data_IF_280295920859
#
_entry.id   IF_280295920859
#
_cell.length_a   1.000
_cell.length_b   1.000
_cell.length_c   1.000
_cell.angle_alpha   90.00
_cell.angle_beta   90.00
_cell.angle_gamma   90.00
#
_symmetry.space_group_name_H-M   'P 1'
#
loop_
_entity.id
_entity.type
_entity.pdbx_description
1 polymer ?
2 polymer ?
#
loop_
_entity_poly.entity_id
_entity_poly.type
_entity_poly.pdbx_seq_one_letter_code
_entity_poly.pdbx_strand_id
2 'polydeoxyribonucleotide' '(DC)(DT)(DC)(DT)(5CM)(DG)(DC)(DG)(DA)(DG)(DA)(DG)' ?
#
# COMPACT_ATOMS: atom_id res chain seq x y z
N UNK A 2 -10.84 -17.58 22.27
CA UNK A 2 -11.14 -18.98 22.04
C UNK A 2 -12.65 -19.23 22.11
N UNK A 3 -13.32 -18.51 23.00
CA UNK A 3 -14.77 -18.53 23.11
C UNK A 3 -15.30 -17.10 23.01
N UNK A 4 -16.53 -16.96 22.49
CA UNK A 4 -17.06 -15.63 22.22
C UNK A 4 -17.28 -14.84 23.50
N UNK A 5 -17.48 -15.50 24.63
CA UNK A 5 -17.64 -14.80 25.90
C UNK A 5 -16.42 -13.93 26.23
N UNK A 6 -15.26 -14.25 25.67
CA UNK A 6 -14.06 -13.46 25.91
C UNK A 6 -14.24 -12.03 25.39
N UNK A 7 -14.58 -11.89 24.12
CA UNK A 7 -14.77 -10.58 23.49
C UNK A 7 -16.20 -10.47 22.97
N UNK A 8 -17.04 -9.59 23.53
CA UNK A 8 -18.44 -9.53 23.10
C UNK A 8 -18.67 -8.66 21.88
N UNK A 9 -18.16 -7.43 21.91
CA UNK A 9 -18.28 -6.52 20.77
C UNK A 9 -17.24 -6.81 19.69
N UNK A 10 -16.40 -7.82 19.87
CA UNK A 10 -15.37 -8.14 18.91
C UNK A 10 -15.89 -8.99 17.78
N UNK A 11 -14.96 -9.63 17.07
CA UNK A 11 -15.27 -10.44 15.91
C UNK A 11 -14.56 -11.79 16.00
N UNK A 12 -14.76 -12.59 14.95
CA UNK A 12 -14.12 -13.89 14.80
C UNK A 12 -13.01 -13.79 13.77
N UNK A 13 -11.84 -14.30 14.11
CA UNK A 13 -10.77 -14.47 13.14
C UNK A 13 -10.87 -15.86 12.54
N UNK A 14 -10.92 -15.93 11.22
CA UNK A 14 -11.07 -17.20 10.53
C UNK A 14 -12.51 -17.51 10.18
N UNK A 15 -12.86 -18.80 10.15
CA UNK A 15 -14.19 -19.25 9.76
C UNK A 15 -15.08 -19.32 11.00
N UNK A 16 -16.19 -18.57 10.97
CA UNK A 16 -17.10 -18.55 12.12
C UNK A 16 -17.78 -19.89 12.34
N UNK A 17 -18.08 -20.62 11.27
CA UNK A 17 -18.85 -21.85 11.36
C UNK A 17 -17.98 -23.09 11.53
N UNK A 18 -16.70 -22.93 11.85
CA UNK A 18 -15.81 -24.06 12.09
C UNK A 18 -15.18 -23.86 13.47
N UNK A 19 -15.73 -24.50 14.51
CA UNK A 19 -15.25 -24.22 15.87
C UNK A 19 -13.77 -24.54 16.09
N UNK A 20 -13.16 -25.38 15.28
CA UNK A 20 -11.76 -25.72 15.46
C UNK A 20 -10.82 -24.72 14.80
N UNK A 21 -11.28 -24.00 13.78
CA UNK A 21 -10.42 -23.08 13.05
C UNK A 21 -10.95 -21.66 13.14
N UNK A 22 -11.12 -21.16 14.36
CA UNK A 22 -11.66 -19.83 14.59
C UNK A 22 -11.20 -19.34 15.96
N UNK A 23 -11.00 -18.02 16.06
CA UNK A 23 -10.56 -17.38 17.30
C UNK A 23 -11.33 -16.08 17.46
N UNK A 24 -11.86 -15.85 18.66
CA UNK A 24 -12.54 -14.59 18.96
C UNK A 24 -11.53 -13.55 19.40
N UNK A 25 -11.64 -12.35 18.82
CA UNK A 25 -10.66 -11.29 19.06
C UNK A 25 -11.41 -9.98 19.32
N UNK A 26 -10.65 -8.89 19.41
CA UNK A 26 -11.13 -7.63 19.97
C UNK A 26 -11.70 -6.67 18.94
N UNK A 27 -11.08 -6.56 17.76
CA UNK A 27 -11.45 -5.57 16.75
C UNK A 27 -12.96 -5.59 16.52
N UNK A 28 -13.55 -4.42 16.28
CA UNK A 28 -15.01 -4.32 16.21
C UNK A 28 -15.47 -4.64 14.79
N UNK A 29 -16.74 -5.08 14.60
CA UNK A 29 -17.21 -5.44 13.25
C UNK A 29 -17.02 -4.36 12.20
N UNK A 30 -16.92 -3.10 12.62
CA UNK A 30 -16.68 -2.03 11.66
C UNK A 30 -15.22 -2.04 11.19
N UNK A 31 -14.27 -2.26 12.12
CA UNK A 31 -12.88 -2.39 11.68
C UNK A 31 -12.67 -3.66 10.86
N UNK A 32 -13.39 -4.73 11.16
CA UNK A 32 -13.21 -5.98 10.43
C UNK A 32 -13.75 -5.92 9.02
N UNK A 33 -14.63 -4.97 8.72
CA UNK A 33 -15.04 -4.75 7.34
C UNK A 33 -14.10 -3.79 6.62
N UNK A 34 -13.53 -2.82 7.34
CA UNK A 34 -12.47 -1.99 6.78
C UNK A 34 -11.30 -2.84 6.29
N UNK A 35 -10.98 -3.90 7.03
CA UNK A 35 -9.83 -4.73 6.67
C UNK A 35 -10.16 -5.61 5.47
N UNK A 36 -11.29 -6.30 5.50
CA UNK A 36 -11.66 -7.18 4.39
C UNK A 36 -12.05 -6.41 3.13
N UNK A 37 -12.06 -5.09 3.16
CA UNK A 37 -12.34 -4.27 1.98
C UNK A 37 -11.07 -3.69 1.39
N UNK A 38 -10.20 -3.09 2.21
CA UNK A 38 -8.97 -2.49 1.73
C UNK A 38 -7.83 -3.48 1.59
N UNK A 39 -7.75 -4.47 2.46
CA UNK A 39 -6.69 -5.48 2.39
C UNK A 39 -7.14 -6.58 1.44
N UNK A 40 -6.62 -6.54 0.22
CA UNK A 40 -6.98 -7.50 -0.82
C UNK A 40 -5.89 -8.53 -1.07
N UNK A 41 -4.82 -8.50 -0.28
CA UNK A 41 -3.79 -9.51 -0.32
C UNK A 41 -3.53 -10.00 1.10
N UNK A 42 -3.12 -11.27 1.22
CA UNK A 42 -2.84 -11.83 2.54
C UNK A 42 -1.68 -11.12 3.22
N UNK A 43 -0.74 -10.59 2.44
CA UNK A 43 0.40 -9.90 3.01
C UNK A 43 -0.01 -8.58 3.65
N UNK A 44 -0.93 -7.84 3.00
CA UNK A 44 -1.39 -6.59 3.59
C UNK A 44 -2.34 -6.84 4.75
N UNK A 45 -3.18 -7.88 4.64
CA UNK A 45 -4.10 -8.20 5.73
C UNK A 45 -3.35 -8.62 6.99
N UNK A 46 -2.23 -9.35 6.82
CA UNK A 46 -1.47 -9.82 7.97
C UNK A 46 -0.97 -8.66 8.82
N UNK A 47 -0.36 -7.66 8.17
CA UNK A 47 0.23 -6.53 8.89
C UNK A 47 -0.81 -5.50 9.31
N UNK A 48 -1.97 -5.47 8.66
CA UNK A 48 -3.08 -4.65 9.17
C UNK A 48 -3.71 -5.31 10.40
N UNK A 49 -3.89 -6.63 10.36
CA UNK A 49 -4.36 -7.34 11.54
C UNK A 49 -3.40 -7.17 12.70
N UNK A 50 -2.10 -7.08 12.43
CA UNK A 50 -1.12 -6.87 13.49
C UNK A 50 -1.34 -5.54 14.19
N UNK A 51 -1.45 -4.46 13.41
CA UNK A 51 -1.67 -3.13 13.99
C UNK A 51 -2.95 -3.08 14.81
N UNK A 52 -3.96 -3.86 14.42
CA UNK A 52 -5.26 -3.81 15.07
C UNK A 52 -5.41 -4.83 16.17
N UNK A 53 -4.47 -5.76 16.32
CA UNK A 53 -4.53 -6.77 17.37
C UNK A 53 -3.47 -6.60 18.46
N UNK A 54 -2.40 -5.86 18.19
CA UNK A 54 -1.35 -5.61 19.18
C UNK A 54 -1.07 -4.12 19.23
N UNK A 55 -1.12 -3.55 20.44
CA UNK A 55 -0.68 -2.18 20.63
C UNK A 55 0.77 -2.06 20.17
N UNK A 56 1.10 -0.94 19.53
CA UNK A 56 2.39 -0.83 18.86
C UNK A 56 3.56 -0.93 19.83
N UNK A 57 3.40 -0.50 21.08
CA UNK A 57 4.49 -0.70 22.01
C UNK A 57 4.57 -2.14 22.51
N UNK A 58 3.55 -2.96 22.25
CA UNK A 58 3.72 -4.41 22.40
C UNK A 58 4.46 -4.96 21.19
N UNK A 59 4.26 -4.36 20.02
CA UNK A 59 5.02 -4.76 18.83
C UNK A 59 6.50 -4.42 19.00
N UNK A 60 6.81 -3.30 19.66
CA UNK A 60 8.18 -2.83 19.82
C UNK A 60 8.95 -3.57 20.90
N UNK A 61 8.35 -4.55 21.58
CA UNK A 61 9.00 -5.27 22.67
C UNK A 61 8.99 -6.77 22.46
N UNK A 62 8.44 -7.27 21.35
CA UNK A 62 8.18 -8.69 21.21
C UNK A 62 8.50 -9.16 19.80
N UNK A 63 8.52 -10.48 19.63
CA UNK A 63 8.56 -11.12 18.32
C UNK A 63 7.73 -12.39 18.39
N UNK A 64 7.87 -13.24 17.36
CA UNK A 64 6.98 -14.39 17.22
C UNK A 64 7.38 -15.54 18.13
N UNK A 65 8.66 -15.93 18.11
CA UNK A 65 9.09 -17.07 18.92
C UNK A 65 9.37 -16.70 20.37
N UNK A 66 9.67 -15.44 20.65
CA UNK A 66 10.00 -15.03 22.00
C UNK A 66 11.45 -15.25 22.38
N UNK A 67 12.31 -15.62 21.43
CA UNK A 67 13.71 -15.86 21.65
C UNK A 67 14.52 -14.67 21.11
N UNK A 68 15.77 -14.90 20.76
CA UNK A 68 16.61 -13.87 20.17
C UNK A 68 17.53 -13.22 21.19
N UNK A 69 18.59 -12.59 20.67
CA UNK A 69 19.60 -11.97 21.53
C UNK A 69 19.05 -10.81 22.34
N UNK A 70 17.97 -10.18 21.90
CA UNK A 70 17.37 -9.09 22.65
C UNK A 70 16.38 -9.57 23.71
N UNK A 71 16.09 -10.87 23.75
CA UNK A 71 15.21 -11.41 24.77
C UNK A 71 13.81 -10.81 24.77
N UNK A 72 13.22 -10.63 23.59
CA UNK A 72 11.90 -10.04 23.50
C UNK A 72 10.84 -11.00 24.04
N UNK A 73 9.72 -10.43 24.46
CA UNK A 73 8.57 -11.25 24.83
C UNK A 73 7.99 -11.92 23.59
N UNK A 74 7.06 -12.84 23.81
CA UNK A 74 6.40 -13.55 22.72
C UNK A 74 5.01 -12.97 22.52
N UNK A 75 4.69 -12.63 21.27
CA UNK A 75 3.30 -12.30 20.93
C UNK A 75 2.41 -13.51 21.19
N UNK A 76 1.19 -13.22 21.66
CA UNK A 76 0.18 -14.20 22.03
C UNK A 76 0.12 -15.29 20.97
N UNK A 77 0.45 -16.54 21.31
CA UNK A 77 0.36 -17.62 20.31
C UNK A 77 -1.05 -17.84 19.79
N UNK A 78 -2.07 -17.59 20.61
CA UNK A 78 -3.45 -17.79 20.16
C UNK A 78 -3.88 -16.68 19.21
N UNK A 79 -3.45 -15.44 19.47
CA UNK A 79 -3.73 -14.36 18.53
C UNK A 79 -3.05 -14.60 17.20
N UNK A 80 -1.81 -15.07 17.22
CA UNK A 80 -1.10 -15.38 15.98
C UNK A 80 -1.76 -16.57 15.28
N UNK A 81 -2.34 -17.49 16.04
CA UNK A 81 -3.11 -18.57 15.42
C UNK A 81 -4.32 -18.00 14.67
N UNK A 82 -4.99 -17.00 15.26
CA UNK A 82 -6.16 -16.43 14.61
C UNK A 82 -5.82 -15.79 13.28
N UNK A 83 -4.73 -15.04 13.23
CA UNK A 83 -4.26 -14.48 11.97
C UNK A 83 -4.01 -15.60 10.97
N UNK A 84 -3.50 -16.73 11.44
CA UNK A 84 -3.25 -17.86 10.55
C UNK A 84 -4.55 -18.44 10.01
N UNK A 85 -5.61 -18.46 10.82
CA UNK A 85 -6.90 -18.91 10.31
C UNK A 85 -7.53 -17.89 9.37
N UNK A 86 -7.48 -16.61 9.72
CA UNK A 86 -8.13 -15.59 8.90
C UNK A 86 -7.48 -15.48 7.54
N UNK A 87 -6.16 -15.69 7.46
CA UNK A 87 -5.49 -15.67 6.16
C UNK A 87 -5.76 -16.94 5.37
N UNK A 88 -5.85 -18.09 6.06
CA UNK A 88 -6.21 -19.33 5.39
C UNK A 88 -7.65 -19.28 4.91
N UNK A 89 -8.53 -18.67 5.69
CA UNK A 89 -9.96 -18.67 5.36
C UNK A 89 -10.28 -17.68 4.25
N UNK A 90 -9.68 -16.50 4.28
CA UNK A 90 -9.98 -15.45 3.31
C UNK A 90 -9.11 -15.51 2.06
N UNK A 91 -7.97 -16.20 2.12
CA UNK A 91 -7.06 -16.26 0.98
C UNK A 91 -6.57 -17.66 0.66
N UNK A 92 -6.75 -18.64 1.53
CA UNK A 92 -6.30 -19.99 1.26
C UNK A 92 -4.79 -20.09 1.14
N UNK A 93 -4.06 -19.52 2.09
CA UNK A 93 -2.60 -19.48 2.02
C UNK A 93 -2.03 -20.87 2.21
N UNK A 94 -0.78 -21.05 1.85
CA UNK A 94 -0.07 -22.31 1.97
C UNK A 94 0.87 -22.28 3.17
N UNK A 95 1.48 -23.42 3.45
CA UNK A 95 2.46 -23.49 4.52
C UNK A 95 3.69 -22.65 4.19
N UNK A 96 4.11 -22.65 2.93
CA UNK A 96 5.19 -21.76 2.52
C UNK A 96 4.74 -20.31 2.49
N UNK A 97 3.47 -20.07 2.16
CA UNK A 97 2.94 -18.71 2.19
C UNK A 97 2.93 -18.16 3.62
N UNK A 98 2.55 -18.99 4.59
CA UNK A 98 2.52 -18.55 5.97
C UNK A 98 3.93 -18.31 6.51
N UNK A 99 4.92 -19.04 6.00
CA UNK A 99 6.29 -18.81 6.42
C UNK A 99 6.78 -17.43 6.01
N UNK A 100 6.41 -17.01 4.81
CA UNK A 100 6.81 -15.67 4.31
C UNK A 100 6.10 -14.63 5.17
N UNK A 101 4.83 -14.86 5.48
CA UNK A 101 4.06 -13.90 6.26
C UNK A 101 4.72 -13.68 7.62
N UNK A 102 5.16 -14.76 8.26
CA UNK A 102 5.80 -14.63 9.57
C UNK A 102 7.07 -13.79 9.48
N UNK A 103 7.83 -13.94 8.40
CA UNK A 103 9.01 -13.11 8.20
C UNK A 103 8.64 -11.62 8.15
N UNK A 104 7.55 -11.29 7.46
CA UNK A 104 7.10 -9.91 7.38
C UNK A 104 6.68 -9.38 8.75
N UNK A 105 5.98 -10.22 9.53
CA UNK A 105 5.54 -9.79 10.86
C UNK A 105 6.74 -9.50 11.75
N UNK A 106 7.73 -10.39 11.74
CA UNK A 106 8.91 -10.20 12.57
C UNK A 106 9.68 -8.94 12.15
N UNK A 107 9.68 -8.64 10.85
CA UNK A 107 10.37 -7.44 10.38
C UNK A 107 9.60 -6.18 10.76
N UNK A 108 8.27 -6.25 10.78
CA UNK A 108 7.46 -5.12 11.24
C UNK A 108 7.74 -4.82 12.71
N UNK A 109 7.81 -5.86 13.54
CA UNK A 109 8.09 -5.66 14.96
C UNK A 109 9.52 -5.19 15.19
N UNK A 110 10.44 -5.53 14.29
CA UNK A 110 11.81 -5.05 14.43
C UNK A 110 11.90 -3.54 14.21
N UNK A 111 11.15 -3.02 13.24
CA UNK A 111 11.15 -1.59 12.99
C UNK A 111 10.52 -0.82 14.15
N UNK A 112 9.44 -1.38 14.73
CA UNK A 112 8.87 -0.79 15.92
C UNK A 112 9.89 -0.73 17.05
N UNK A 113 10.72 -1.77 17.18
CA UNK A 113 11.80 -1.75 18.14
C UNK A 113 12.85 -0.72 17.77
N UNK A 114 13.16 -0.59 16.48
CA UNK A 114 14.19 0.35 16.05
C UNK A 114 13.76 1.79 16.32
N UNK A 115 12.46 2.02 16.18
CA UNK A 115 11.91 3.36 16.42
C UNK A 115 12.04 3.69 17.91
N UNK A 116 11.57 2.77 18.74
CA UNK A 116 11.47 3.00 20.19
C UNK A 116 12.79 3.51 20.77
N UNK A 117 13.91 3.08 20.21
CA UNK A 117 15.21 3.49 20.76
C UNK A 117 15.50 4.96 20.49
N UNK A 118 14.89 5.50 19.44
CA UNK A 118 15.05 6.94 19.11
C UNK A 118 13.98 7.74 19.85
N UNK D 3 -1.04 11.90 -29.95
CA UNK D 3 -0.64 11.16 -31.15
C UNK D 3 -0.11 9.78 -30.79
N UNK D 4 -0.57 8.77 -31.54
CA UNK D 4 -0.33 7.37 -31.16
C UNK D 4 1.05 6.89 -31.58
N UNK D 5 1.52 7.29 -32.76
CA UNK D 5 2.77 6.75 -33.30
C UNK D 5 3.99 7.11 -32.45
N UNK D 6 3.87 8.05 -31.51
CA UNK D 6 4.99 8.37 -30.64
C UNK D 6 5.35 7.19 -29.74
N UNK D 7 4.36 6.41 -29.33
CA UNK D 7 4.57 5.17 -28.58
C UNK D 7 3.62 4.12 -29.12
N UNK D 8 4.08 3.27 -30.04
CA UNK D 8 3.16 2.32 -30.67
C UNK D 8 2.77 1.15 -29.78
N UNK D 9 3.71 0.57 -29.04
CA UNK D 9 3.42 -0.51 -28.10
C UNK D 9 2.98 0.01 -26.74
N UNK D 10 2.66 1.31 -26.65
CA UNK D 10 2.25 1.93 -25.42
C UNK D 10 0.76 1.90 -25.21
N UNK D 11 0.28 2.81 -24.35
CA UNK D 11 -1.12 2.85 -23.98
C UNK D 11 -1.58 4.30 -23.85
N UNK D 12 -2.89 4.48 -23.77
CA UNK D 12 -3.51 5.79 -23.61
C UNK D 12 -3.73 6.11 -22.14
N UNK D 13 -3.34 7.30 -21.72
CA UNK D 13 -3.78 7.86 -20.45
C UNK D 13 -4.99 8.73 -20.70
N UNK D 14 -6.04 8.52 -19.91
CA UNK D 14 -7.30 9.22 -20.12
C UNK D 14 -8.27 8.43 -20.97
N UNK D 15 -9.18 9.15 -21.61
CA UNK D 15 -10.23 8.54 -22.41
C UNK D 15 -9.69 8.21 -23.79
N UNK D 16 -9.66 6.91 -24.14
CA UNK D 16 -9.09 6.49 -25.41
C UNK D 16 -9.83 7.10 -26.59
N UNK D 17 -11.13 7.27 -26.47
CA UNK D 17 -11.96 7.72 -27.59
C UNK D 17 -12.20 9.22 -27.59
N UNK D 18 -11.49 9.98 -26.75
CA UNK D 18 -11.60 11.43 -26.71
C UNK D 18 -10.24 12.03 -27.07
N UNK D 19 -10.06 12.51 -28.30
CA UNK D 19 -8.75 13.05 -28.70
C UNK D 19 -8.34 14.30 -27.93
N UNK D 20 -9.23 14.88 -27.11
CA UNK D 20 -8.87 16.04 -26.32
C UNK D 20 -8.39 15.68 -24.92
N UNK D 21 -9.02 14.68 -24.30
CA UNK D 21 -8.68 14.26 -22.94
C UNK D 21 -7.90 12.95 -22.92
N UNK D 22 -6.96 12.79 -23.85
CA UNK D 22 -6.13 11.59 -23.91
C UNK D 22 -4.69 11.98 -24.24
N UNK D 23 -3.75 11.18 -23.75
CA UNK D 23 -2.32 11.36 -24.00
C UNK D 23 -1.70 9.99 -24.16
N UNK D 24 -0.90 9.80 -25.21
CA UNK D 24 -0.20 8.54 -25.40
C UNK D 24 1.05 8.49 -24.54
N UNK D 25 1.38 7.29 -24.06
CA UNK D 25 2.53 7.10 -23.20
C UNK D 25 3.11 5.71 -23.46
N UNK D 26 4.34 5.50 -22.96
CA UNK D 26 5.11 4.30 -23.25
C UNK D 26 4.77 3.13 -22.34
N UNK D 27 3.81 3.30 -21.42
CA UNK D 27 3.42 2.19 -20.55
C UNK D 27 2.86 1.06 -21.39
N UNK D 28 3.39 -0.14 -21.17
CA UNK D 28 2.95 -1.32 -21.91
C UNK D 28 1.60 -1.76 -21.35
N UNK D 29 0.76 -2.40 -22.17
CA UNK D 29 -0.59 -2.76 -21.70
C UNK D 29 -0.59 -3.66 -20.47
N UNK D 30 0.33 -4.62 -20.38
CA UNK D 30 0.34 -5.53 -19.24
C UNK D 30 0.61 -4.79 -17.94
N UNK D 31 1.55 -3.84 -17.98
CA UNK D 31 1.85 -3.06 -16.78
C UNK D 31 0.73 -2.10 -16.43
N UNK D 32 -0.08 -1.69 -17.41
CA UNK D 32 -1.19 -0.80 -17.11
C UNK D 32 -2.31 -1.54 -16.40
N UNK D 33 -2.57 -2.79 -16.78
CA UNK D 33 -3.50 -3.63 -16.03
C UNK D 33 -3.07 -3.72 -14.58
N UNK D 34 -1.77 -3.96 -14.35
CA UNK D 34 -1.23 -4.05 -13.01
C UNK D 34 -1.51 -2.77 -12.21
N UNK D 35 -1.46 -1.62 -12.88
CA UNK D 35 -1.71 -0.36 -12.19
C UNK D 35 -3.19 -0.22 -11.84
N UNK D 36 -4.08 -0.59 -12.77
CA UNK D 36 -5.51 -0.41 -12.54
C UNK D 36 -6.06 -1.35 -11.47
N UNK D 37 -5.40 -2.49 -11.23
CA UNK D 37 -5.88 -3.40 -10.19
C UNK D 37 -5.45 -2.94 -8.80
N UNK D 38 -4.15 -2.64 -8.63
CA UNK D 38 -3.64 -2.29 -7.31
C UNK D 38 -4.01 -0.87 -6.91
N UNK D 39 -4.00 0.07 -7.86
CA UNK D 39 -4.25 1.48 -7.58
C UNK D 39 -5.72 1.78 -7.79
N UNK D 40 -6.51 1.57 -6.73
CA UNK D 40 -7.95 1.79 -6.77
C UNK D 40 -8.35 3.15 -6.23
N UNK D 41 -7.39 4.02 -5.93
CA UNK D 41 -7.65 5.40 -5.55
C UNK D 41 -6.74 6.33 -6.33
N UNK D 42 -7.26 7.51 -6.69
CA UNK D 42 -6.52 8.43 -7.54
C UNK D 42 -5.20 8.86 -6.89
N UNK D 43 -5.16 8.90 -5.56
CA UNK D 43 -3.92 9.26 -4.87
C UNK D 43 -2.87 8.17 -5.05
N UNK D 44 -3.28 6.90 -4.93
CA UNK D 44 -2.34 5.79 -5.15
C UNK D 44 -1.93 5.71 -6.62
N UNK D 45 -2.89 5.90 -7.53
CA UNK D 45 -2.58 5.79 -8.95
C UNK D 45 -1.64 6.91 -9.41
N UNK D 46 -1.80 8.11 -8.83
CA UNK D 46 -0.99 9.24 -9.24
C UNK D 46 0.50 8.96 -9.08
N UNK D 47 0.92 8.59 -7.87
CA UNK D 47 2.33 8.35 -7.62
C UNK D 47 2.82 7.04 -8.23
N UNK D 48 1.92 6.08 -8.47
CA UNK D 48 2.31 4.88 -9.20
C UNK D 48 2.66 5.21 -10.64
N UNK D 49 1.82 5.99 -11.31
CA UNK D 49 2.13 6.42 -12.68
C UNK D 49 3.48 7.14 -12.73
N UNK D 50 3.69 8.09 -11.83
CA UNK D 50 4.94 8.86 -11.81
C UNK D 50 6.16 7.94 -11.78
N UNK D 51 6.11 6.87 -11.00
CA UNK D 51 7.20 5.91 -10.99
C UNK D 51 7.38 5.25 -12.34
N UNK D 52 6.29 5.12 -13.10
CA UNK D 52 6.29 4.39 -14.36
C UNK D 52 6.53 5.27 -15.57
N UNK D 53 6.22 6.56 -15.52
CA UNK D 53 6.50 7.46 -16.63
C UNK D 53 7.66 8.41 -16.39
N UNK D 54 8.24 8.42 -15.19
CA UNK D 54 9.43 9.21 -14.90
C UNK D 54 10.43 8.34 -14.17
N UNK D 55 11.62 8.17 -14.75
CA UNK D 55 12.69 7.42 -14.10
C UNK D 55 13.13 8.15 -12.84
N UNK D 56 13.73 7.42 -11.91
CA UNK D 56 13.89 7.98 -10.58
C UNK D 56 15.02 9.00 -10.47
N UNK D 57 15.95 9.04 -11.44
CA UNK D 57 16.92 10.12 -11.43
C UNK D 57 16.29 11.45 -11.85
N UNK D 58 15.47 11.44 -12.90
CA UNK D 58 14.82 12.68 -13.33
C UNK D 58 13.74 13.09 -12.32
N UNK D 59 13.17 12.14 -11.58
CA UNK D 59 12.33 12.51 -10.44
C UNK D 59 13.14 13.24 -9.39
N UNK D 60 14.38 12.80 -9.15
CA UNK D 60 15.19 13.35 -8.07
C UNK D 60 15.71 14.75 -8.37
N UNK D 61 15.55 15.26 -9.59
CA UNK D 61 16.11 16.55 -9.95
C UNK D 61 15.06 17.47 -10.56
N UNK D 62 13.79 17.06 -10.52
CA UNK D 62 12.73 17.84 -11.15
C UNK D 62 11.61 18.15 -10.17
N UNK D 63 10.71 19.02 -10.61
CA UNK D 63 9.45 19.29 -9.92
C UNK D 63 8.44 19.75 -10.96
N UNK D 64 7.26 20.13 -10.49
CA UNK D 64 6.16 20.44 -11.41
C UNK D 64 6.32 21.79 -12.08
N UNK D 65 6.89 22.77 -11.39
CA UNK D 65 7.00 24.12 -11.94
C UNK D 65 8.31 24.32 -12.70
N UNK D 66 9.44 24.04 -12.07
CA UNK D 66 10.75 24.37 -12.59
C UNK D 66 11.45 25.46 -11.82
N UNK D 67 10.71 26.21 -11.00
CA UNK D 67 11.28 27.25 -10.16
C UNK D 67 11.78 26.62 -8.86
N UNK D 68 12.18 27.45 -7.90
CA UNK D 68 12.60 26.97 -6.60
C UNK D 68 14.04 27.36 -6.28
N UNK D 69 14.45 27.13 -5.04
CA UNK D 69 15.81 27.53 -4.63
C UNK D 69 16.87 26.64 -5.29
N UNK D 70 16.57 25.36 -5.50
CA UNK D 70 17.58 24.49 -6.08
C UNK D 70 17.61 24.54 -7.60
N UNK D 71 16.68 25.25 -8.23
CA UNK D 71 16.64 25.30 -9.67
C UNK D 71 16.40 23.94 -10.29
N UNK D 72 15.42 23.18 -9.80
CA UNK D 72 15.19 21.88 -10.41
C UNK D 72 14.52 22.03 -11.77
N UNK D 73 14.67 20.98 -12.57
CA UNK D 73 14.07 20.92 -13.88
C UNK D 73 12.57 20.72 -13.76
N UNK D 74 11.88 20.87 -14.88
CA UNK D 74 10.43 20.73 -14.90
C UNK D 74 10.05 19.36 -15.44
N UNK D 75 9.21 18.65 -14.68
CA UNK D 75 8.61 17.43 -15.20
C UNK D 75 7.82 17.76 -16.46
N UNK D 76 7.95 16.91 -17.47
CA UNK D 76 7.32 17.09 -18.78
C UNK D 76 5.87 17.50 -18.63
N UNK D 77 5.53 18.74 -18.99
CA UNK D 77 4.13 19.19 -18.84
C UNK D 77 3.15 18.33 -19.63
N UNK D 78 3.60 17.74 -20.74
CA UNK D 78 2.73 16.83 -21.48
C UNK D 78 2.43 15.58 -20.67
N UNK D 79 3.44 15.02 -20.01
CA UNK D 79 3.25 13.77 -19.26
C UNK D 79 2.44 14.03 -17.98
N UNK D 80 2.80 15.07 -17.23
CA UNK D 80 2.00 15.47 -16.07
C UNK D 80 0.56 15.72 -16.48
N UNK D 81 0.35 16.18 -17.72
CA UNK D 81 -1.02 16.35 -18.20
C UNK D 81 -1.69 15.02 -18.48
N UNK D 82 -0.94 14.05 -19.02
CA UNK D 82 -1.49 12.72 -19.18
C UNK D 82 -1.95 12.11 -17.87
N UNK D 83 -1.25 12.42 -16.78
CA UNK D 83 -1.69 11.96 -15.46
C UNK D 83 -3.02 12.60 -15.09
N UNK D 84 -3.17 13.89 -15.38
CA UNK D 84 -4.38 14.61 -14.97
C UNK D 84 -5.60 14.13 -15.75
N UNK D 85 -5.42 13.79 -17.03
CA UNK D 85 -6.51 13.19 -17.79
C UNK D 85 -6.94 11.86 -17.18
N UNK D 86 -5.97 10.95 -17.01
CA UNK D 86 -6.30 9.61 -16.53
C UNK D 86 -7.02 9.65 -15.19
N UNK D 87 -6.55 10.50 -14.27
CA UNK D 87 -7.17 10.55 -12.96
C UNK D 87 -8.60 11.10 -13.04
N UNK D 88 -8.84 12.08 -13.91
CA UNK D 88 -10.21 12.57 -14.07
C UNK D 88 -11.08 11.57 -14.80
N UNK D 89 -10.52 10.83 -15.76
CA UNK D 89 -11.30 9.85 -16.50
C UNK D 89 -11.60 8.60 -15.68
N UNK D 90 -10.69 8.22 -14.79
CA UNK D 90 -10.85 7.02 -13.97
C UNK D 90 -11.40 7.31 -12.58
N UNK D 91 -11.42 8.57 -12.15
CA UNK D 91 -11.88 8.88 -10.80
C UNK D 91 -12.74 10.15 -10.72
N UNK D 92 -12.77 10.99 -11.74
CA UNK D 92 -13.53 12.22 -11.68
C UNK D 92 -13.05 13.15 -10.59
N UNK D 93 -11.74 13.43 -10.57
CA UNK D 93 -11.17 14.30 -9.55
C UNK D 93 -11.57 15.74 -9.81
N UNK D 94 -11.90 16.46 -8.75
CA UNK D 94 -12.21 17.88 -8.91
C UNK D 94 -10.92 18.69 -8.94
N UNK D 95 -11.06 20.00 -9.19
CA UNK D 95 -9.91 20.88 -9.17
C UNK D 95 -9.23 20.86 -7.81
N UNK D 96 -10.02 20.84 -6.73
CA UNK D 96 -9.44 20.76 -5.39
C UNK D 96 -8.75 19.44 -5.15
N UNK D 97 -9.24 18.35 -5.75
CA UNK D 97 -8.54 17.08 -5.66
C UNK D 97 -7.15 17.18 -6.29
N UNK D 98 -7.09 17.73 -7.50
CA UNK D 98 -5.84 17.77 -8.25
C UNK D 98 -4.79 18.64 -7.59
N UNK D 99 -5.21 19.65 -6.83
CA UNK D 99 -4.24 20.52 -6.16
C UNK D 99 -3.48 19.76 -5.08
N UNK D 100 -4.17 18.90 -4.33
CA UNK D 100 -3.49 18.10 -3.31
C UNK D 100 -2.66 16.99 -3.95
N UNK D 101 -3.13 16.45 -5.08
CA UNK D 101 -2.34 15.49 -5.85
C UNK D 101 -1.01 16.11 -6.26
N UNK D 102 -1.03 17.37 -6.69
CA UNK D 102 0.19 18.03 -7.16
C UNK D 102 1.25 18.07 -6.07
N UNK D 103 0.86 18.48 -4.87
CA UNK D 103 1.82 18.56 -3.76
C UNK D 103 2.36 17.18 -3.41
N UNK D 104 1.56 16.14 -3.57
CA UNK D 104 2.05 14.78 -3.39
C UNK D 104 3.14 14.46 -4.39
N UNK D 105 2.94 14.84 -5.65
CA UNK D 105 3.91 14.57 -6.70
C UNK D 105 5.21 15.31 -6.42
N UNK D 106 5.11 16.55 -5.95
CA UNK D 106 6.31 17.34 -5.68
C UNK D 106 7.07 16.80 -4.46
N UNK D 107 6.35 16.27 -3.47
CA UNK D 107 7.01 15.77 -2.27
C UNK D 107 7.76 14.47 -2.55
N UNK D 108 7.20 13.61 -3.41
CA UNK D 108 7.90 12.39 -3.79
C UNK D 108 9.21 12.70 -4.52
N UNK D 109 9.19 13.70 -5.41
CA UNK D 109 10.41 14.15 -6.07
C UNK D 109 11.36 14.83 -5.10
N UNK D 110 10.83 15.32 -3.98
CA UNK D 110 11.71 15.90 -2.96
C UNK D 110 12.33 14.70 -2.23
N UNK D 111 11.49 13.74 -1.85
CA UNK D 111 12.01 12.52 -1.23
C UNK D 111 13.10 11.91 -2.10
N UNK D 112 12.87 11.85 -3.41
CA UNK D 112 13.88 11.35 -4.33
C UNK D 112 15.12 12.22 -4.33
N UNK D 113 14.95 13.53 -4.11
CA UNK D 113 16.10 14.43 -4.05
C UNK D 113 16.96 14.14 -2.83
N UNK D 114 16.33 13.86 -1.69
CA UNK D 114 17.09 13.55 -0.47
C UNK D 114 17.89 12.27 -0.63
N UNK D 115 17.25 11.20 -1.11
CA UNK D 115 17.93 9.93 -1.25
C UNK D 115 19.08 10.00 -2.25
N UNK D 116 18.88 10.74 -3.35
CA UNK D 116 19.96 10.94 -4.30
C UNK D 116 21.10 11.78 -3.72
N UNK D 117 20.81 12.59 -2.70
CA UNK D 117 21.82 13.35 -2.00
C UNK D 117 22.33 12.66 -0.74
N UNK D 118 21.83 11.45 -0.46
CA UNK D 118 22.19 10.70 0.75
C UNK D 118 21.96 11.51 2.02
#
# INVERSE_FOLDING_TARGET
>A
GNSEEDYPNGTWLGDENNPEMRVRCAIIPSDMLHISTNCRTAEKMALTLLDYLFHREVQAVSNLSGQGKHGKKQLDPLTIYGIRCHLFYKFGITESDWYRIKQSIDSKCRTAWRRKQRGQSLAVKSFSRRTPNSSSYCPSE
>D
GNSEEDYPNGTWLGDENNPEMRVRCAIIPSDMLHISTNCRTAEKMALTLLDYLFHREVQAVSNLSGQGKHGKKQLDPLTIYGIRCHLFYKFGITESDWYRIKQSIDSKCRTAWRRKQRGQSLAVKSFSRRTPNSSSYCPSE
#
